data_IF_209695059757
#
_entry.id   IF_209695059757
#
_cell.length_a   1.000
_cell.length_b   1.000
_cell.length_c   1.000
_cell.angle_alpha   90.00
_cell.angle_beta   90.00
_cell.angle_gamma   90.00
#
_symmetry.space_group_name_H-M   'P 1'
#
loop_
_entity.id
_entity.type
_entity.pdbx_description
1 polymer ?
#
# COMPACT_ATOMS: atom_id res chain seq x y z
N UNK A 1 32.89 3.35 -28.39
CA UNK A 1 33.55 3.61 -27.36
C UNK A 1 32.54 3.33 -26.13
N UNK A 2 31.84 2.14 -25.64
CA UNK A 2 30.83 2.12 -25.34
C UNK A 2 31.29 2.45 -23.50
N UNK A 3 30.83 3.17 -22.37
CA UNK A 3 30.73 3.16 -21.32
C UNK A 3 29.91 1.93 -20.76
N UNK A 4 30.60 1.04 -20.17
CA UNK A 4 30.47 -0.23 -19.59
C UNK A 4 30.30 0.39 -18.38
N UNK A 5 29.05 0.60 -17.68
CA UNK A 5 28.80 1.43 -16.70
C UNK A 5 29.07 0.10 -15.64
N UNK A 6 30.60 0.59 -15.03
CA UNK A 6 30.78 -0.71 -14.35
C UNK A 6 30.21 -0.82 -12.79
N UNK A 7 29.45 -1.75 -12.62
CA UNK A 7 28.56 -1.87 -11.47
C UNK A 7 29.18 -2.18 -10.29
N UNK A 8 30.07 -1.33 -9.37
CA UNK A 8 31.17 -1.42 -8.74
C UNK A 8 30.12 -2.31 -7.00
N UNK A 9 29.00 -1.87 -6.96
CA UNK A 9 27.69 -2.13 -6.34
C UNK A 9 26.47 -2.59 -6.63
N UNK A 10 26.05 -3.29 -5.94
CA UNK A 10 24.50 -3.68 -6.78
C UNK A 10 23.68 -2.53 -6.22
N UNK A 11 22.02 -2.07 -7.04
CA UNK A 11 21.07 -1.57 -6.76
C UNK A 11 20.93 -1.49 -5.42
N UNK A 12 21.12 -0.73 -4.52
CA UNK A 12 20.87 -0.59 -3.41
C UNK A 12 19.25 -0.68 -2.93
N UNK A 13 19.05 -1.61 -1.90
CA UNK A 13 18.04 -2.04 -1.31
C UNK A 13 16.50 -0.33 -1.49
N UNK A 14 15.45 -0.78 -1.84
CA UNK A 14 14.53 0.53 -1.60
C UNK A 14 14.23 1.05 -0.58
N UNK A 15 14.80 2.50 -0.03
CA UNK A 15 14.88 3.42 0.98
C UNK A 15 13.43 3.26 1.27
N UNK A 16 12.39 3.55 0.90
CA UNK A 16 11.31 3.53 1.08
C UNK A 16 10.65 2.91 2.24
N UNK A 17 11.27 1.41 2.79
CA UNK A 17 10.92 0.76 3.70
C UNK A 17 9.23 0.14 3.68
N UNK A 18 9.10 0.59 2.66
CA UNK A 18 7.22 -0.12 2.76
C UNK A 18 6.32 0.90 2.96
N UNK A 19 7.21 2.07 3.66
CA UNK A 19 6.34 3.49 3.86
C UNK A 19 6.05 4.24 1.82
N UNK A 20 5.35 3.75 1.30
CA UNK A 20 4.52 4.20 0.18
C UNK A 20 3.03 4.52 0.76
N UNK A 21 2.28 5.15 -0.60
CA UNK A 21 1.62 5.58 -0.64
C UNK A 21 0.36 4.76 -0.74
N UNK A 22 0.84 3.64 -1.57
CA UNK A 22 -0.15 2.54 -2.14
C UNK A 22 -0.28 1.81 -0.82
N UNK A 23 0.82 1.42 0.12
CA UNK A 23 0.30 0.70 1.66
C UNK A 23 0.13 1.41 2.70
N UNK A 24 0.18 2.77 2.68
CA UNK A 24 -0.59 3.07 4.05
C UNK A 24 -1.84 3.49 4.41
N UNK A 25 -2.62 4.08 2.08
CA UNK A 25 -4.24 3.69 2.11
C UNK A 25 -5.05 2.79 1.98
N UNK A 26 -4.00 1.98 1.75
CA UNK A 26 -4.73 0.19 1.64
C UNK A 26 -4.27 -0.14 3.49
N UNK A 27 -3.46 -0.01 4.46
CA UNK A 27 -3.89 0.06 5.86
C UNK A 27 -4.69 0.80 6.31
N UNK A 28 -5.15 2.03 6.33
CA UNK A 28 -5.46 2.77 6.74
C UNK A 28 -6.87 2.60 6.50
N UNK A 29 -7.64 2.62 5.21
CA UNK A 29 -9.02 2.08 5.03
C UNK A 29 -9.33 0.23 5.49
N UNK A 30 -7.99 -0.15 5.13
CA UNK A 30 -8.39 -1.97 5.70
C UNK A 30 -9.22 -1.80 7.90
N UNK A 31 -8.38 -0.31 8.48
CA UNK A 31 -8.26 -0.70 9.45
C UNK A 31 -9.99 0.43 10.07
N UNK A 32 -10.17 0.88 9.06
CA UNK A 32 -11.73 1.39 9.43
C UNK A 32 -12.49 0.52 9.17
N UNK A 33 -12.00 -0.27 7.79
CA UNK A 33 -12.88 -1.70 8.01
C UNK A 33 -13.25 -2.39 8.97
N UNK A 34 -11.51 -2.85 9.92
CA UNK A 34 -11.40 -3.76 10.85
C UNK A 34 -12.34 -3.13 11.88
N UNK A 35 -12.06 -1.82 12.47
CA UNK A 35 -12.92 -0.85 13.75
C UNK A 35 -14.33 -1.05 13.22
N UNK A 36 -14.94 -0.71 12.32
CA UNK A 36 -16.69 -0.85 12.07
C UNK A 36 -17.30 -2.17 12.25
N UNK A 37 -16.20 -3.32 11.53
CA UNK A 37 -16.79 -4.69 11.90
C UNK A 37 -16.76 -4.89 12.87
N UNK A 38 -15.62 -5.05 13.85
CA UNK A 38 -15.48 -4.58 15.63
C UNK A 38 -16.60 -4.00 15.96
N UNK A 39 -16.78 -3.00 16.13
CA UNK A 39 -18.33 -2.12 17.17
C UNK A 39 -19.54 -2.65 16.56
N UNK A 40 -19.53 -2.92 15.46
CA UNK A 40 -20.60 -3.94 15.04
C UNK A 40 -20.95 -4.70 15.78
N UNK A 41 -19.87 -5.91 15.59
CA UNK A 41 -19.89 -7.31 16.19
C UNK A 41 -20.73 -7.19 17.73
N UNK A 42 -20.03 -6.19 18.41
CA UNK A 42 -19.81 -5.98 19.79
C UNK A 42 -21.67 -5.41 19.89
N UNK A 43 -22.24 -4.84 19.17
CA UNK A 43 -23.62 -4.01 19.30
C UNK A 43 -24.51 -5.00 18.47
N UNK A 44 -24.34 -6.61 17.87
CA UNK A 44 -25.13 -7.61 17.77
C UNK A 44 -25.37 -7.34 15.98
N UNK A 45 -25.14 -6.27 15.04
CA UNK A 45 -25.36 -5.95 14.34
C UNK A 45 -24.92 -6.84 13.13
N UNK A 46 -25.20 -8.18 12.98
CA UNK A 46 -24.93 -8.58 11.41
C UNK A 46 -24.47 -8.02 10.02
N UNK A 47 -25.59 -7.17 10.00
CA UNK A 47 -25.34 -6.67 8.03
C UNK A 47 -24.15 -5.44 8.42
N UNK A 48 -23.74 -4.96 9.47
CA UNK A 48 -22.83 -3.57 9.42
C UNK A 48 -21.94 -4.54 9.98
N UNK A 49 -21.66 -5.71 10.02
CA UNK A 49 -20.36 -6.40 10.10
C UNK A 49 -19.80 -6.94 8.64
N UNK A 50 -21.01 -7.44 7.70
CA UNK A 50 -20.41 -7.30 6.25
C UNK A 50 -20.10 -5.74 5.86
N UNK A 51 -20.62 -4.71 5.87
CA UNK A 51 -20.14 -3.22 5.61
C UNK A 51 -19.06 -3.51 5.96
N UNK A 52 -18.53 -3.76 7.09
CA UNK A 52 -17.26 -3.60 7.43
C UNK A 52 -15.96 -4.24 6.76
N UNK A 53 -15.97 -5.63 6.59
CA UNK A 53 -16.24 -6.40 5.70
C UNK A 53 -15.67 -6.03 4.07
N UNK A 54 -17.06 -5.28 3.49
CA UNK A 54 -16.71 -4.50 2.48
C UNK A 54 -16.08 -3.02 2.39
N UNK A 55 -15.37 -2.90 3.25
CA UNK A 55 -14.26 -1.71 3.69
C UNK A 55 -13.14 -2.08 3.15
N UNK A 56 -12.97 -3.49 4.08
CA UNK A 56 -11.68 -4.24 3.81
C UNK A 56 -11.21 -4.34 2.21
N UNK A 57 -12.09 -5.13 1.62
CA UNK A 57 -12.26 -5.36 -0.15
C UNK A 57 -12.19 -3.90 -0.81
N UNK A 58 -12.46 -3.09 -0.47
CA UNK A 58 -12.31 -1.61 -0.67
C UNK A 58 -10.61 -1.54 -0.80
N UNK A 59 -10.21 -1.25 0.58
CA UNK A 59 -9.09 -0.97 0.66
C UNK A 59 -7.64 -1.84 -0.20
N UNK A 60 -7.89 -3.10 -0.37
CA UNK A 60 -7.39 -4.00 -1.32
C UNK A 60 -7.50 -3.96 -2.48
N UNK A 61 -8.54 -3.18 -3.30
CA UNK A 61 -8.60 -2.85 -4.62
C UNK A 61 -8.16 -1.30 -4.78
N UNK A 62 -8.05 -0.50 -3.28
CA UNK A 62 -7.28 0.82 -4.15
C UNK A 62 -6.28 0.66 -4.00
N UNK A 63 -5.39 0.05 -2.98
CA UNK A 63 -4.09 -0.35 -2.59
C UNK A 63 -3.52 -1.16 -3.94
N UNK A 64 -4.53 -2.17 -4.61
CA UNK A 64 -3.81 -2.71 -5.86
C UNK A 64 -3.82 -1.84 -7.15
N UNK A 65 -5.13 -0.76 -7.36
CA UNK A 65 -4.76 0.33 -8.55
C UNK A 65 -3.57 1.41 -7.80
N UNK A 66 -3.40 1.55 -7.15
CA UNK A 66 -2.34 2.45 -6.36
C UNK A 66 -1.27 2.12 -6.88
N UNK A 67 -0.76 0.75 -6.82
CA UNK A 67 0.37 0.13 -6.93
C UNK A 67 0.66 -0.02 -8.33
N UNK A 68 -0.19 0.13 -9.15
CA UNK A 68 -0.34 0.40 -10.67
C UNK A 68 -0.45 1.06 -11.62
N UNK A 69 -0.88 2.51 -10.78
CA UNK A 69 -0.39 3.68 -11.02
C UNK A 69 0.77 4.00 -10.91
N UNK A 70 1.88 3.34 -9.67
CA UNK A 70 3.43 3.73 -9.17
C UNK A 70 3.27 4.45 -7.69
N UNK A 71 2.52 4.09 -7.33
CA UNK A 71 2.11 4.77 -5.82
C UNK A 71 3.08 3.73 -4.94
N UNK A 72 3.77 2.47 -5.58
CA UNK A 72 4.20 1.49 -4.91
C UNK A 72 5.40 0.93 -5.02
N UNK A 73 5.96 0.19 -4.14
CA UNK A 73 7.39 0.26 -3.60
C UNK A 73 8.07 0.42 -4.88
N UNK A 74 9.31 0.41 -5.70
CA UNK A 74 10.06 0.50 -6.47
C UNK A 74 8.75 0.77 -8.09
N UNK A 75 7.83 2.08 -7.84
CA UNK A 75 7.07 2.44 -8.74
C UNK A 75 7.57 3.76 -9.16
N UNK A 76 7.09 4.61 -10.08
CA UNK A 76 7.36 5.56 -11.00
C UNK A 76 7.60 6.88 -10.15
N UNK A 77 6.56 7.13 -9.41
CA UNK A 77 6.02 8.15 -8.63
C UNK A 77 7.27 7.78 -7.04
N UNK A 78 8.05 6.95 -6.68
CA UNK A 78 8.48 6.20 -5.59
C UNK A 78 9.76 6.26 -5.91
N UNK A 79 10.26 6.00 -7.27
CA UNK A 79 11.46 6.04 -7.14
C UNK A 79 13.13 6.55 -7.56
N UNK A 80 11.90 8.24 -7.48
CA UNK A 80 12.80 9.44 -7.66
C UNK A 80 13.15 9.98 -5.98
N UNK A 81 12.60 9.30 -5.07
CA UNK A 81 12.88 9.85 -3.74
C UNK A 81 14.02 9.42 -2.69
N UNK A 82 14.98 8.44 -4.05
CA UNK A 82 16.20 7.81 -3.63
C UNK A 82 17.38 8.50 -4.19
N UNK A 83 17.02 9.57 -4.52
CA UNK A 83 18.78 10.68 -5.18
C UNK A 83 18.51 11.66 -4.12
N UNK A 84 18.95 11.49 -3.16
CA UNK A 84 20.05 12.30 -2.05
C UNK A 84 21.25 11.45 -1.78
#
# INVERSE_FOLDING_TARGET
MAEEKIVIVPERPYANHGNTVAAWVMVAIMTVGVLVGSIAYDLGSQPVVFVGAGIIVIGLLVGFFLKQAGYGQGGAKTKNTARH
#
